data_IF_934166028591
#
_entry.id   IF_934166028591
#
_cell.length_a   1.000
_cell.length_b   1.000
_cell.length_c   1.000
_cell.angle_alpha   90.00
_cell.angle_beta   90.00
_cell.angle_gamma   90.00
#
_symmetry.space_group_name_H-M   'P 1'
#
loop_
_entity.id
_entity.type
_entity.pdbx_description
1 polymer ?
#
# COMPACT_ATOMS: atom_id res chain seq x y z
N UNK A 1 -24.16 13.93 -13.04
CA UNK A 1 -24.17 13.02 -14.41
C UNK A 1 -25.24 12.61 -15.05
N UNK A 2 -25.52 12.67 -16.25
CA UNK A 2 -27.29 13.09 -17.03
C UNK A 2 -27.50 11.70 -17.23
N UNK A 3 -28.36 10.74 -16.31
CA UNK A 3 -28.88 9.19 -16.27
C UNK A 3 -28.67 8.76 -17.64
N UNK A 4 -29.14 9.29 -18.68
CA UNK A 4 -28.62 8.55 -20.11
C UNK A 4 -27.43 8.44 -19.87
N UNK A 5 -26.19 9.08 -19.79
CA UNK A 5 -24.76 8.78 -19.96
C UNK A 5 -23.97 7.37 -18.86
N UNK A 6 -25.18 7.93 -17.49
CA UNK A 6 -24.47 6.94 -16.88
C UNK A 6 -24.95 5.44 -17.33
N UNK A 7 -26.42 5.32 -17.94
CA UNK A 7 -26.84 3.76 -18.20
C UNK A 7 -26.18 3.49 -19.82
N UNK A 8 -25.80 4.16 -20.64
CA UNK A 8 -25.08 4.15 -21.75
C UNK A 8 -23.58 3.42 -21.84
N UNK A 9 -23.05 4.77 -20.66
CA UNK A 9 -21.84 3.87 -20.10
C UNK A 9 -21.71 2.54 -19.50
N UNK A 10 -22.66 2.52 -18.52
CA UNK A 10 -23.30 0.92 -17.63
C UNK A 10 -22.75 0.21 -18.82
N UNK A 11 -23.55 0.28 -19.61
CA UNK A 11 -24.36 -0.68 -20.76
C UNK A 11 -22.74 -1.01 -21.53
N UNK A 12 -22.11 -0.01 -21.92
CA UNK A 12 -20.72 -0.67 -22.35
C UNK A 12 -20.19 -1.37 -21.78
N UNK A 13 -19.81 -1.00 -20.44
CA UNK A 13 -19.21 -1.47 -19.53
C UNK A 13 -19.15 -2.98 -19.53
N UNK A 14 -20.46 -2.77 -19.27
CA UNK A 14 -21.04 -4.40 -19.52
C UNK A 14 -21.11 -5.22 -20.75
N UNK A 15 -21.10 -4.70 -21.44
CA UNK A 15 -21.19 -5.38 -22.92
C UNK A 15 -19.66 -5.57 -22.92
N UNK A 16 -18.40 -4.88 -22.73
CA UNK A 16 -17.20 -5.54 -22.81
C UNK A 16 -16.65 -6.35 -21.75
N UNK A 17 -17.37 -6.69 -20.69
CA UNK A 17 -17.31 -7.48 -19.45
C UNK A 17 -18.23 -8.81 -20.08
N UNK A 18 -19.24 -8.67 -21.09
CA UNK A 18 -19.71 -9.89 -21.57
C UNK A 18 -18.75 -10.31 -22.71
N UNK A 19 -18.27 -9.40 -23.38
CA UNK A 19 -17.68 -10.07 -24.23
C UNK A 19 -15.99 -10.80 -23.85
N UNK A 20 -15.68 -10.59 -22.74
CA UNK A 20 -14.90 -10.73 -22.32
C UNK A 20 -14.49 -11.75 -21.72
N UNK A 21 -15.90 -12.61 -20.74
CA UNK A 21 -16.26 -13.75 -20.35
C UNK A 21 -16.75 -14.67 -21.64
N UNK A 22 -17.62 -14.29 -22.87
CA UNK A 22 -17.64 -14.89 -23.72
C UNK A 22 -16.49 -15.40 -24.08
N UNK A 23 -14.91 -14.46 -24.72
CA UNK A 23 -13.98 -14.93 -24.99
C UNK A 23 -13.14 -16.17 -24.19
N UNK A 24 -13.21 -16.22 -23.14
CA UNK A 24 -12.57 -16.71 -22.47
C UNK A 24 -13.39 -17.94 -22.09
N UNK A 25 -14.62 -18.17 -22.81
CA UNK A 25 -15.34 -19.60 -22.60
C UNK A 25 -14.60 -20.34 -24.12
N UNK A 26 -14.86 -19.32 -25.22
CA UNK A 26 -14.53 -20.07 -26.45
C UNK A 26 -13.23 -19.81 -26.69
N UNK A 27 -12.44 -19.40 -26.18
CA UNK A 27 -11.47 -19.74 -26.38
C UNK A 27 -10.77 -20.89 -25.40
N UNK A 28 -11.22 -21.42 -24.83
CA UNK A 28 -11.26 -22.30 -23.15
C UNK A 28 -9.82 -23.27 -23.23
N UNK A 29 -9.20 -24.26 -24.72
CA UNK A 29 -7.56 -25.01 -24.29
C UNK A 29 -7.26 -23.51 -24.29
N UNK A 30 -7.00 -22.08 -24.51
CA UNK A 30 -5.80 -21.29 -24.00
C UNK A 30 -6.08 -20.92 -22.94
N UNK A 31 -7.12 -20.34 -22.66
CA UNK A 31 -7.42 -19.27 -21.44
C UNK A 31 -7.54 -20.11 -20.34
N UNK A 32 -8.15 -20.98 -19.85
CA UNK A 32 -8.16 -22.52 -19.21
C UNK A 32 -9.20 -21.95 -18.17
N UNK A 33 -10.71 -21.64 -17.98
CA UNK A 33 -11.39 -20.84 -17.90
C UNK A 33 -11.49 -21.32 -16.53
N UNK A 34 -11.50 -22.91 -16.13
CA UNK A 34 -11.56 -23.33 -14.63
C UNK A 34 -10.27 -22.60 -13.73
N UNK A 35 -9.50 -22.50 -13.86
CA UNK A 35 -7.93 -22.07 -13.17
C UNK A 35 -8.11 -20.64 -13.67
N UNK A 36 -8.68 -19.99 -14.94
CA UNK A 36 -9.67 -18.29 -13.86
C UNK A 36 -10.15 -18.17 -12.98
N UNK A 37 -11.08 -19.34 -12.93
CA UNK A 37 -12.15 -18.68 -12.16
C UNK A 37 -11.70 -18.98 -10.33
N UNK A 38 -10.44 -19.88 -10.44
CA UNK A 38 -10.02 -20.10 -9.19
C UNK A 38 -9.15 -19.42 -8.76
N UNK A 39 -8.47 -18.72 -10.02
CA UNK A 39 -7.62 -17.75 -9.65
C UNK A 39 -8.59 -16.25 -8.67
N UNK A 40 -9.63 -16.11 -9.70
CA UNK A 40 -10.26 -14.99 -9.77
C UNK A 40 -11.09 -14.94 -8.26
N UNK A 41 -11.83 -16.08 -8.17
CA UNK A 41 -12.79 -16.29 -6.72
C UNK A 41 -11.45 -16.36 -5.54
N UNK A 42 -10.39 -17.28 -5.82
CA UNK A 42 -9.52 -17.39 -4.64
C UNK A 42 -8.82 -16.04 -4.23
N UNK A 43 -8.72 -15.38 -5.04
CA UNK A 43 -8.14 -14.01 -4.89
C UNK A 43 -9.08 -12.87 -4.35
N UNK A 44 -10.13 -13.07 -4.57
CA UNK A 44 -11.44 -12.42 -3.87
C UNK A 44 -11.02 -12.44 -2.25
N UNK A 45 -11.54 -14.38 -2.23
CA UNK A 45 -11.73 -14.66 -1.28
C UNK A 45 -10.43 -14.32 0.23
N UNK A 46 -8.96 -14.44 -0.54
CA UNK A 46 -8.09 -14.02 0.44
C UNK A 46 -8.16 -12.91 0.58
N UNK A 47 -8.59 -11.61 -0.69
CA UNK A 47 -8.68 -10.71 -0.04
C UNK A 47 -9.45 -10.01 0.70
N UNK A 48 -10.81 -10.47 0.83
CA UNK A 48 -11.55 -10.47 1.46
C UNK A 48 -11.33 -10.77 3.46
N UNK A 49 -11.36 -11.98 2.97
CA UNK A 49 -11.28 -12.82 4.29
C UNK A 49 -9.54 -12.68 5.33
N UNK A 50 -8.35 -11.99 4.50
CA UNK A 50 -7.10 -12.23 4.94
C UNK A 50 -6.56 -10.71 5.04
N UNK A 51 -6.45 -10.34 3.56
CA UNK A 51 -5.72 -8.66 3.45
C UNK A 51 -6.94 -7.87 4.19
N UNK A 52 -8.26 -7.27 4.17
CA UNK A 52 -8.59 -6.33 4.44
C UNK A 52 -8.67 -6.53 5.87
N UNK A 53 -9.23 -7.66 6.95
CA UNK A 53 -9.07 -7.41 8.30
C UNK A 53 -7.42 -7.30 8.65
N UNK A 54 -6.24 -7.88 7.89
CA UNK A 54 -4.91 -7.51 8.67
C UNK A 54 -4.83 -6.04 8.19
N UNK A 55 -5.16 -5.30 6.95
CA UNK A 55 -5.04 -3.98 6.85
C UNK A 55 -5.78 -3.12 7.75
N UNK A 56 -7.04 -3.78 8.32
CA UNK A 56 -7.66 -2.85 9.00
C UNK A 56 -6.92 -2.83 10.61
N UNK A 57 -6.74 -4.08 10.91
CA UNK A 57 -5.80 -4.35 12.28
C UNK A 57 -4.47 -3.25 11.98
N UNK A 58 -3.88 -3.31 11.38
CA UNK A 58 -2.91 -2.26 11.16
C UNK A 58 -3.22 -0.49 10.61
N UNK A 59 -4.10 -0.35 10.16
CA UNK A 59 -4.64 0.74 10.57
C UNK A 59 -4.93 1.46 11.87
N UNK A 60 -5.71 0.48 12.38
CA UNK A 60 -5.92 0.50 14.01
C UNK A 60 -5.02 0.93 14.67
N UNK A 61 -4.21 -0.30 14.63
CA UNK A 61 -2.18 0.20 14.92
C UNK A 61 -1.72 1.67 14.98
N UNK A 62 -2.32 2.05 13.90
CA UNK A 62 -1.19 3.18 12.81
C UNK A 62 -2.25 4.43 14.01
N UNK A 63 -3.73 4.18 14.22
CA UNK A 63 -4.21 4.75 14.72
C UNK A 63 -3.61 5.14 16.35
N UNK A 64 -3.06 4.85 16.86
CA UNK A 64 -2.44 4.92 18.23
C UNK A 64 -0.97 5.96 18.31
N UNK A 65 -0.47 6.01 16.62
CA UNK A 65 0.64 6.62 16.75
C UNK A 65 0.47 7.94 16.75
N UNK A 66 1.93 8.79 16.77
CA UNK A 66 1.67 10.14 16.74
C UNK A 66 1.58 10.69 15.85
N UNK A 67 0.72 12.08 15.05
CA UNK A 67 0.73 12.67 13.95
C UNK A 67 1.77 12.22 13.16
N UNK A 68 2.98 12.94 13.59
CA UNK A 68 4.16 13.16 13.03
C UNK A 68 4.99 12.06 12.27
N UNK A 69 4.38 11.00 12.39
CA UNK A 69 4.98 9.44 12.42
C UNK A 69 4.15 9.15 11.22
N UNK A 70 2.83 9.46 11.22
CA UNK A 70 1.76 8.43 10.89
C UNK A 70 1.79 8.01 9.37
N UNK A 71 2.11 9.19 8.48
CA UNK A 71 2.50 9.30 6.92
C UNK A 71 3.39 8.38 6.36
N UNK A 72 5.02 8.45 7.33
CA UNK A 72 6.30 7.91 7.10
C UNK A 72 5.85 6.38 7.64
N UNK A 73 4.90 5.94 8.67
CA UNK A 73 5.08 4.76 8.59
C UNK A 73 3.78 4.00 7.73
N UNK A 74 2.75 4.47 7.16
CA UNK A 74 1.90 4.82 6.18
C UNK A 74 2.41 3.93 4.93
N UNK A 75 3.42 4.73 4.14
CA UNK A 75 4.59 4.97 3.55
C UNK A 75 5.84 3.62 3.06
N UNK A 76 6.06 3.49 4.34
CA UNK A 76 7.07 2.43 4.40
C UNK A 76 6.57 1.28 4.34
N UNK A 77 5.25 0.83 5.58
CA UNK A 77 4.27 -0.16 5.57
C UNK A 77 4.13 -0.93 3.99
N UNK A 78 3.47 0.40 3.24
CA UNK A 78 3.01 0.20 1.89
C UNK A 78 4.12 -0.34 0.81
N UNK A 79 5.13 0.01 0.89
CA UNK A 79 6.51 -0.06 0.36
C UNK A 79 7.00 -1.26 0.64
N UNK A 80 6.89 -2.03 1.87
CA UNK A 80 7.33 -3.14 2.01
C UNK A 80 6.24 -4.53 1.70
N UNK A 81 5.08 -4.02 2.13
CA UNK A 81 3.98 -5.11 1.68
C UNK A 81 3.61 -5.38 0.48
N UNK A 82 4.14 -4.43 -0.66
CA UNK A 82 4.41 -4.28 -2.38
C UNK A 82 5.16 -5.12 -2.81
N UNK A 83 6.68 -4.83 -1.80
CA UNK A 83 7.64 -5.75 -1.83
C UNK A 83 7.59 -6.87 -1.68
N UNK A 84 7.40 -7.49 -0.94
CA UNK A 84 7.03 -8.72 0.21
C UNK A 84 6.28 -9.20 -1.14
N UNK A 85 5.00 -8.42 -1.38
CA UNK A 85 3.74 -9.45 -2.61
C UNK A 85 4.63 -9.75 -3.43
N UNK A 86 5.42 -9.03 -4.32
CA UNK A 86 6.10 -9.61 -5.56
C UNK A 86 7.44 -10.28 -5.73
N UNK A 87 8.09 -10.09 -4.55
CA UNK A 87 8.90 -10.97 -4.15
C UNK A 87 8.09 -12.38 -3.41
N UNK A 88 7.16 -12.90 -3.22
CA UNK A 88 6.74 -14.44 -2.66
C UNK A 88 6.67 -15.07 -3.76
N UNK A 89 6.75 -15.11 -5.20
CA UNK A 89 6.34 -16.12 -5.81
C UNK A 89 7.97 -16.57 -6.28
N UNK A 90 9.04 -15.64 -6.15
CA UNK A 90 10.51 -16.57 -6.15
C UNK A 90 10.86 -17.16 -4.86
N UNK A 91 10.46 -16.35 -3.73
CA UNK A 91 10.50 -17.39 -2.56
C UNK A 91 10.02 -18.68 -2.28
N UNK A 92 8.97 -18.76 -2.77
CA UNK A 92 8.12 -20.51 -3.55
C UNK A 92 8.60 -20.98 -4.51
N UNK A 93 9.58 -20.40 -4.61
CA UNK A 93 10.44 -21.48 -6.03
C UNK A 93 9.59 -21.55 -7.18
N UNK A 94 8.58 -20.77 -7.47
CA UNK A 94 7.42 -20.63 -8.61
C UNK A 94 8.49 -20.21 -9.93
N UNK A 95 8.24 -21.54 -10.79
CA UNK A 95 9.26 -21.11 -12.04
C UNK A 95 10.64 -21.96 -11.95
N UNK A 96 11.22 -22.16 -10.88
CA UNK A 96 12.23 -22.84 -11.05
C UNK A 96 12.20 -24.03 -11.43
N UNK A 97 13.46 -24.24 -12.04
CA UNK A 97 13.58 -25.83 -12.87
C UNK A 97 14.71 -26.32 -12.98
N UNK A 98 14.78 -27.51 -12.31
CA UNK A 98 15.81 -28.36 -12.29
C UNK A 98 16.92 -28.49 -13.23
N UNK A 99 16.72 -28.31 -14.27
CA UNK A 99 17.24 -28.54 -15.49
C UNK A 99 18.39 -27.23 -16.17
N UNK A 100 18.01 -26.17 -15.09
CA UNK A 100 18.28 -24.44 -15.50
C UNK A 100 18.43 -23.71 -14.49
N UNK A 101 19.21 -23.80 -13.73
CA UNK A 101 19.75 -23.01 -12.62
C UNK A 101 19.61 -21.38 -12.36
N UNK A 102 19.89 -20.75 -13.80
CA UNK A 102 19.53 -19.43 -14.15
C UNK A 102 18.55 -18.73 -14.24
N UNK A 103 17.33 -19.80 -14.22
CA UNK A 103 16.13 -19.07 -14.14
C UNK A 103 16.00 -18.28 -12.59
N UNK A 104 16.32 -18.83 -11.66
CA UNK A 104 16.14 -18.31 -10.31
C UNK A 104 17.10 -18.36 -9.37
N UNK A 105 18.65 -17.44 -9.91
CA UNK A 105 19.96 -17.69 -9.35
C UNK A 105 19.93 -17.00 -8.10
N UNK A 106 19.02 -16.35 -8.11
CA UNK A 106 19.00 -15.47 -6.62
C UNK A 106 18.81 -16.04 -5.34
N UNK A 107 19.59 -15.51 -4.43
CA UNK A 107 18.81 -15.76 -2.62
C UNK A 107 17.84 -15.00 -2.57
N UNK A 108 16.74 -14.86 -2.95
CA UNK A 108 15.71 -13.84 -3.02
C UNK A 108 15.21 -13.62 -1.25
N UNK A 109 15.89 -14.34 -0.10
CA UNK A 109 15.20 -14.92 1.21
C UNK A 109 16.07 -13.56 1.84
N UNK A 110 17.53 -13.43 1.54
CA UNK A 110 18.26 -12.49 1.92
C UNK A 110 18.18 -11.37 1.06
N UNK A 111 18.01 -11.17 0.05
CA UNK A 111 17.48 -9.73 -0.60
C UNK A 111 16.59 -9.24 0.19
N UNK A 112 15.34 -9.82 -0.01
CA UNK A 112 13.85 -9.49 0.62
C UNK A 112 14.24 -8.74 1.92
N UNK A 113 14.88 -9.41 2.95
CA UNK A 113 15.81 -8.93 4.40
C UNK A 113 16.58 -7.73 4.37
N UNK A 114 17.28 -7.42 3.39
CA UNK A 114 18.20 -6.36 3.03
C UNK A 114 17.05 -5.16 2.23
N UNK A 115 16.40 -5.62 1.27
CA UNK A 115 15.50 -4.83 1.24
C UNK A 115 14.21 -3.85 2.26
N UNK A 116 13.78 -5.14 2.86
CA UNK A 116 13.13 -4.67 3.94
C UNK A 116 13.85 -4.01 5.21
N UNK A 117 15.22 -3.89 5.12
CA UNK A 117 16.18 -3.60 6.02
C UNK A 117 16.15 -2.05 5.57
N UNK A 118 16.57 -1.81 3.81
CA UNK A 118 16.37 -0.33 3.65
C UNK A 118 14.97 0.50 3.77
N UNK A 119 14.21 -0.24 3.75
CA UNK A 119 12.99 0.44 3.72
C UNK A 119 12.72 0.66 4.87
N UNK A 120 12.80 -0.05 6.22
CA UNK A 120 12.68 0.57 7.70
C UNK A 120 13.91 1.45 7.58
N UNK A 121 14.73 1.67 7.57
CA UNK A 121 15.76 2.75 7.68
C UNK A 121 14.93 4.32 7.00
N UNK A 122 15.22 4.11 5.66
CA UNK A 122 14.65 5.17 5.53
C UNK A 122 12.97 5.87 5.53
N UNK A 123 12.12 5.03 5.79
CA UNK A 123 11.08 4.78 7.20
C UNK A 123 11.28 5.85 8.37
N UNK A 124 12.49 5.47 8.86
CA UNK A 124 12.47 5.64 10.46
C UNK A 124 13.39 7.01 10.23
N UNK A 125 14.05 7.41 8.95
CA UNK A 125 14.97 8.96 8.52
C UNK A 125 13.67 9.85 8.24
N UNK A 126 12.58 9.05 7.98
CA UNK A 126 11.40 10.15 7.58
C UNK A 126 10.34 10.71 8.90
N UNK A 127 10.42 9.56 9.43
CA UNK A 127 9.23 9.82 10.51
C UNK A 127 10.44 10.79 12.28
N UNK A 128 11.64 10.79 12.27
CA UNK A 128 12.68 11.44 13.07
C UNK A 128 12.74 13.02 12.13
N UNK A 129 12.79 13.18 11.19
CA UNK A 129 12.58 14.41 10.59
C UNK A 129 11.19 14.96 10.79
N UNK A 130 10.37 14.03 10.68
CA UNK A 130 8.85 14.78 10.89
C UNK A 130 8.66 15.03 11.95
N UNK A 131 9.19 13.97 13.07
CA UNK A 131 9.28 14.70 14.67
C UNK A 131 9.95 15.98 14.95
N UNK A 132 11.22 16.10 14.40
CA UNK A 132 11.85 17.29 14.77
C UNK A 132 11.25 18.92 14.26
N UNK A 133 10.82 18.66 13.07
CA UNK A 133 10.37 19.54 12.56
C UNK A 133 8.65 20.11 13.36
N UNK A 134 7.95 19.00 13.75
CA UNK A 134 6.58 19.54 14.51
C UNK A 134 7.47 20.25 15.82
N UNK A 135 8.49 19.74 16.50
CA UNK A 135 8.88 20.80 17.52
C UNK A 135 9.34 22.34 17.60
N UNK A 136 10.06 22.23 16.39
CA UNK A 136 10.27 23.27 16.49
C UNK A 136 9.55 24.58 15.89
N UNK A 137 8.09 24.12 15.34
CA UNK A 137 6.70 24.82 15.11
C UNK A 137 6.55 25.19 16.48
N UNK A 138 6.68 24.26 17.00
CA UNK A 138 5.93 24.51 18.61
C UNK A 138 6.41 25.51 19.33
N UNK A 139 8.09 25.62 19.35
CA UNK A 139 8.85 26.14 19.93
C UNK A 139 8.67 28.00 19.47
N UNK A 140 8.23 27.91 18.04
CA UNK A 140 8.53 28.99 17.75
C UNK A 140 6.88 29.93 17.58
N UNK A 141 6.15 29.04 18.23
CA UNK A 141 4.57 29.60 18.13
C UNK A 141 4.28 29.97 19.37
N UNK A 142 5.30 29.11 20.47
CA UNK A 142 4.89 29.36 21.87
C UNK A 142 5.75 30.71 22.34
N UNK A 143 7.10 31.02 21.49
CA UNK A 143 8.27 32.36 21.47
C UNK A 143 6.96 33.66 21.20
N UNK A 144 6.33 33.41 19.75
CA UNK A 144 5.14 34.56 19.78
C UNK A 144 4.02 34.90 20.30
N UNK A 145 3.71 33.84 20.96
CA UNK A 145 2.57 34.19 22.06
C UNK A 145 3.13 34.38 23.37
N UNK A 146 4.18 34.68 23.66
CA UNK A 146 5.25 34.76 25.23
C UNK A 146 4.88 36.39 24.69
N UNK A 147 5.86 36.94 23.47
CA UNK A 147 5.51 38.39 23.04
C UNK A 147 4.76 38.79 22.75
N UNK A 148 3.29 38.16 22.13
CA UNK A 148 2.09 39.14 22.29
C UNK A 148 1.14 39.39 23.77
N UNK A 149 1.70 38.48 24.60
CA UNK A 149 1.36 38.27 25.97
C UNK A 149 2.17 39.89 26.86
N UNK A 150 3.43 40.03 26.85
CA UNK A 150 3.92 40.87 27.34
C UNK A 150 4.25 42.43 26.44
N UNK A 151 3.84 42.73 25.23
CA UNK A 151 3.80 43.48 24.21
C UNK A 151 1.83 44.41 24.93
N UNK A 152 1.31 43.32 25.16
CA UNK A 152 -0.25 43.66 25.62
C UNK A 152 -0.46 44.05 26.92
N UNK A 153 0.51 43.86 27.99
CA UNK A 153 0.58 44.56 29.29
C UNK A 153 1.23 45.45 29.10
N UNK A 154 2.12 45.82 28.40
CA UNK A 154 2.68 47.80 28.40
C UNK A 154 1.78 48.71 27.44
N UNK A 155 0.57 48.31 27.07
CA UNK A 155 -0.04 49.18 26.50
C UNK A 155 -1.40 49.38 27.59
N UNK A 156 -1.32 48.63 28.40
CA UNK A 156 -2.21 48.74 29.35
C UNK A 156 -2.08 49.87 30.70
N UNK A 157 -1.30 50.20 30.73
CA UNK A 157 -0.64 51.74 31.78
C UNK A 157 -0.86 53.39 31.26
#
# INVERSE_FOLDING_TARGET
MNRRVFIVMAMLGWGVMAFGVLGLFHNSARTHPGEWVKWFLGGALVHDAVLAPVVFGVALLLGRVPRPWKASLQGGLVAAAVVTLTVYPFLRGYGRRSDNLSVLPNDYSSGLIRTLAVIAVVTAGFAAGAWWRGRKSGEVAGAAAASLVGDRRDEGL
#
